data_IF_263518400937
#
_entry.id   IF_263518400937
#
_cell.length_a   1.000
_cell.length_b   1.000
_cell.length_c   1.000
_cell.angle_alpha   90.00
_cell.angle_beta   90.00
_cell.angle_gamma   90.00
#
_symmetry.space_group_name_H-M   'P 1'
#
loop_
_entity.id
_entity.type
_entity.pdbx_description
1 polymer ?
#
# COMPACT_ATOMS: atom_id res chain seq x y z
N UNK A 1 23.20 -0.94 -10.81
CA UNK A 1 24.03 0.17 -11.34
C UNK A 1 23.84 0.98 -12.23
N UNK A 2 23.03 2.43 -11.94
CA UNK A 2 21.51 3.04 -12.29
C UNK A 2 22.80 4.00 -13.40
N UNK A 3 23.07 3.86 -14.42
CA UNK A 3 23.89 5.29 -15.46
C UNK A 3 22.61 6.61 -15.31
N UNK A 4 22.99 7.35 -14.57
CA UNK A 4 22.49 8.76 -14.58
C UNK A 4 22.64 9.61 -16.22
N UNK A 5 21.61 9.36 -16.57
CA UNK A 5 21.67 10.21 -18.09
C UNK A 5 22.06 11.72 -17.86
N UNK A 6 22.73 12.20 -18.17
CA UNK A 6 23.61 13.67 -18.19
C UNK A 6 22.70 14.34 -19.40
N UNK A 7 20.99 14.92 -18.67
CA UNK A 7 20.61 15.97 -19.79
C UNK A 7 20.90 17.47 -19.82
N UNK A 8 21.72 16.97 -21.48
CA UNK A 8 22.61 18.06 -21.77
C UNK A 8 21.94 19.33 -22.24
N UNK A 9 20.57 19.35 -21.60
CA UNK A 9 19.76 21.08 -22.19
C UNK A 9 18.43 20.62 -20.94
N UNK A 10 18.46 21.33 -19.73
CA UNK A 10 17.42 21.27 -18.57
C UNK A 10 16.63 22.38 -18.60
N UNK A 11 15.62 22.54 -18.56
CA UNK A 11 14.79 23.32 -18.06
C UNK A 11 14.28 22.87 -16.76
N UNK A 12 14.04 24.30 -15.21
CA UNK A 12 13.82 24.14 -14.13
C UNK A 12 12.74 24.59 -14.05
N UNK A 13 11.49 24.09 -13.66
CA UNK A 13 9.84 24.71 -13.27
C UNK A 13 9.98 24.29 -12.31
N UNK A 14 9.14 25.59 -11.64
CA UNK A 14 8.48 25.82 -10.32
C UNK A 14 6.96 25.99 -10.68
N UNK A 15 6.86 24.67 -9.97
CA UNK A 15 5.34 24.36 -9.53
C UNK A 15 4.55 24.24 -8.14
N UNK A 16 3.26 24.55 -7.65
CA UNK A 16 3.09 24.26 -7.00
C UNK A 16 2.46 23.26 -6.56
N UNK A 17 2.19 22.76 -5.25
CA UNK A 17 1.81 21.34 -4.86
C UNK A 17 0.63 20.77 -6.03
N UNK A 18 -0.14 21.60 -6.18
CA UNK A 18 -1.32 21.34 -6.66
C UNK A 18 -1.04 20.97 -8.05
N UNK A 19 -0.42 22.28 -8.82
CA UNK A 19 -0.11 21.64 -10.16
C UNK A 19 0.80 20.39 -10.41
N UNK A 20 1.49 20.34 -9.41
CA UNK A 20 2.49 18.79 -9.47
C UNK A 20 1.84 17.94 -9.50
N UNK A 21 1.03 17.61 -8.31
CA UNK A 21 -0.44 16.96 -8.28
C UNK A 21 -0.92 16.31 -9.46
N UNK A 22 -1.20 17.52 -10.29
CA UNK A 22 -2.10 17.35 -11.38
C UNK A 22 -1.62 16.89 -12.67
N UNK A 23 0.11 17.43 -12.87
CA UNK A 23 0.97 16.44 -13.90
C UNK A 23 0.54 15.32 -13.19
N UNK A 24 1.27 14.98 -12.18
CA UNK A 24 1.85 13.84 -11.57
C UNK A 24 0.65 12.25 -12.21
N UNK A 25 -1.05 13.20 -11.68
CA UNK A 25 -1.69 12.20 -12.04
C UNK A 25 -2.53 12.12 -13.27
N UNK A 26 -2.21 12.88 -14.05
CA UNK A 26 -2.36 13.08 -15.72
C UNK A 26 -1.56 12.15 -16.31
N UNK A 27 -0.28 11.99 -15.59
CA UNK A 27 0.92 11.59 -16.49
C UNK A 27 0.82 9.68 -16.32
N UNK A 28 0.66 9.40 -14.80
CA UNK A 28 0.47 7.98 -14.09
C UNK A 28 -0.63 7.24 -15.16
N UNK A 29 -2.09 8.15 -15.20
CA UNK A 29 -3.04 7.84 -16.18
C UNK A 29 -2.66 7.24 -17.41
N UNK A 30 -1.86 7.77 -17.92
CA UNK A 30 -0.99 7.58 -19.74
C UNK A 30 0.08 6.51 -19.60
N UNK A 31 0.56 6.06 -18.52
CA UNK A 31 1.48 5.20 -18.10
C UNK A 31 2.43 5.77 -18.95
N UNK A 32 3.24 7.03 -18.75
CA UNK A 32 4.29 8.18 -18.88
C UNK A 32 4.38 9.13 -18.07
N UNK A 33 6.19 9.25 -18.15
CA UNK A 33 6.80 10.07 -17.02
C UNK A 33 6.38 11.59 -16.87
N UNK A 34 6.00 12.03 -15.83
CA UNK A 34 5.76 13.39 -15.56
C UNK A 34 6.69 14.28 -16.71
N UNK A 35 7.82 14.20 -16.74
CA UNK A 35 8.65 15.24 -17.87
C UNK A 35 8.28 14.63 -19.16
N UNK A 36 7.65 14.11 -19.54
CA UNK A 36 7.27 13.12 -20.76
C UNK A 36 6.08 13.84 -21.24
N UNK A 37 5.10 13.91 -19.96
CA UNK A 37 4.16 14.70 -20.06
C UNK A 37 3.74 15.94 -20.41
N UNK A 38 4.66 16.77 -19.97
CA UNK A 38 5.30 18.70 -20.06
C UNK A 38 5.83 18.44 -21.10
N UNK A 39 6.74 17.73 -21.73
CA UNK A 39 7.43 18.15 -22.99
C UNK A 39 6.44 17.88 -24.09
N UNK A 40 5.57 16.83 -24.33
CA UNK A 40 4.41 16.70 -25.38
C UNK A 40 3.35 17.96 -25.46
N UNK A 41 2.95 18.56 -23.62
CA UNK A 41 2.01 19.67 -23.84
C UNK A 41 3.11 20.67 -24.15
N UNK A 42 4.02 21.35 -23.99
CA UNK A 42 4.91 22.07 -24.22
C UNK A 42 5.25 22.30 -26.14
N UNK A 43 5.40 20.60 -26.81
CA UNK A 43 5.54 20.36 -28.10
C UNK A 43 4.32 20.85 -28.75
N UNK A 44 3.22 20.80 -28.26
CA UNK A 44 1.56 21.23 -28.66
C UNK A 44 1.82 22.58 -28.87
N UNK A 45 2.01 23.16 -27.79
CA UNK A 45 1.94 24.64 -27.39
C UNK A 45 2.61 25.53 -28.07
N UNK A 46 3.87 24.75 -28.79
CA UNK A 46 5.19 25.62 -29.61
C UNK A 46 4.64 25.52 -31.00
N UNK A 47 4.15 24.39 -31.32
CA UNK A 47 4.01 23.75 -32.78
C UNK A 47 2.77 23.30 -32.96
N UNK A 48 1.55 23.63 -33.78
CA UNK A 48 0.65 22.70 -33.71
C UNK A 48 0.68 21.81 -34.83
N UNK A 49 1.82 22.02 -35.59
CA UNK A 49 2.23 20.85 -36.93
C UNK A 49 3.44 19.60 -36.19
N UNK A 50 2.66 17.92 -36.77
CA UNK A 50 3.30 16.88 -36.29
C UNK A 50 4.63 16.32 -36.53
N UNK A 51 5.28 17.54 -36.93
CA UNK A 51 6.96 18.03 -36.41
C UNK A 51 7.66 17.55 -35.41
N UNK A 52 6.83 17.94 -34.51
CA UNK A 52 7.69 17.72 -33.31
C UNK A 52 7.31 16.73 -32.21
N UNK A 53 6.08 15.49 -32.79
CA UNK A 53 5.76 14.36 -32.42
C UNK A 53 6.79 13.26 -32.39
N UNK A 54 8.09 13.59 -32.85
CA UNK A 54 8.93 12.24 -32.37
C UNK A 54 9.63 11.83 -31.72
N UNK A 55 9.27 12.57 -30.68
CA UNK A 55 9.49 11.76 -29.00
C UNK A 55 8.76 10.89 -28.67
N UNK A 56 9.02 9.97 -28.56
CA UNK A 56 8.66 9.13 -28.09
C UNK A 56 8.24 9.08 -26.36
N UNK A 57 6.92 8.76 -25.62
CA UNK A 57 7.14 9.28 -24.24
C UNK A 57 8.02 8.14 -23.56
N UNK A 58 8.27 8.46 -23.01
CA UNK A 58 9.29 7.55 -21.87
C UNK A 58 8.11 6.64 -21.02
N UNK A 59 7.93 5.73 -20.94
CA UNK A 59 6.87 4.98 -19.74
C UNK A 59 7.52 5.66 -18.71
N UNK A 60 6.84 5.64 -17.49
CA UNK A 60 6.84 5.52 -15.89
C UNK A 60 7.41 4.39 -15.59
N UNK A 61 8.65 4.43 -14.83
CA UNK A 61 9.09 3.15 -14.38
C UNK A 61 8.04 2.61 -13.21
N UNK A 62 7.54 1.77 -13.33
CA UNK A 62 6.95 1.21 -12.35
C UNK A 62 7.73 -0.29 -11.87
N UNK A 63 8.18 -0.06 -10.82
CA UNK A 63 9.20 -1.33 -10.17
C UNK A 63 8.05 -2.33 -9.68
N UNK A 64 8.73 -3.52 -10.43
CA UNK A 64 7.42 -4.63 -10.30
C UNK A 64 7.92 -5.30 -8.78
N UNK A 65 6.68 -4.80 -7.64
CA UNK A 65 6.80 -5.26 -6.59
C UNK A 65 6.53 -6.67 -7.01
N UNK A 66 7.76 -8.14 -6.19
CA UNK A 66 6.95 -9.28 -6.56
C UNK A 66 6.14 -9.46 -5.39
N UNK A 67 4.82 -10.10 -6.11
CA UNK A 67 4.08 -10.68 -5.00
C UNK A 67 4.06 -11.11 -3.87
N UNK A 68 3.21 -10.47 -2.90
CA UNK A 68 3.70 -11.02 -1.24
C UNK A 68 3.65 -12.44 -1.68
N UNK A 69 5.38 -12.83 -0.77
CA UNK A 69 5.39 -14.46 -0.53
C UNK A 69 3.90 -14.64 0.29
N UNK A 70 3.76 -16.00 -0.14
CA UNK A 70 2.05 -16.79 0.08
C UNK A 70 2.32 -17.03 2.02
N UNK A 71 3.81 -17.59 2.26
CA UNK A 71 3.60 -17.40 3.92
C UNK A 71 3.10 -16.35 4.40
N UNK A 72 3.45 -14.43 3.94
CA UNK A 72 2.84 -13.65 4.27
C UNK A 72 1.48 -13.83 4.63
N UNK A 73 0.54 -14.23 3.62
CA UNK A 73 -0.98 -13.84 3.61
C UNK A 73 -1.64 -14.89 4.64
N UNK A 74 -1.06 -15.77 4.74
CA UNK A 74 -1.18 -17.30 5.93
C UNK A 74 -1.35 -16.48 6.92
N UNK A 75 -0.41 -15.50 7.48
CA UNK A 75 -0.14 -14.79 8.23
C UNK A 75 -1.06 -13.71 8.44
N UNK A 76 -1.79 -13.03 7.65
CA UNK A 76 -2.52 -12.44 7.52
C UNK A 76 -4.33 -13.34 7.55
N UNK A 77 -4.38 -14.21 7.41
CA UNK A 77 -5.82 -15.05 7.80
C UNK A 77 -5.62 -15.98 8.90
N UNK A 78 -4.45 -16.15 9.25
CA UNK A 78 -4.35 -16.54 10.54
C UNK A 78 -4.41 -15.69 11.60
N UNK A 79 -4.13 -14.48 11.28
CA UNK A 79 -4.56 -13.30 12.65
C UNK A 79 -5.56 -12.76 12.28
N UNK A 80 -6.80 -12.85 11.27
CA UNK A 80 -8.43 -12.58 10.78
C UNK A 80 -8.83 -13.65 11.82
N UNK A 81 -8.65 -15.14 11.60
CA UNK A 81 -9.20 -15.91 12.24
C UNK A 81 -8.92 -16.19 13.94
N UNK A 82 -7.91 -15.48 14.51
CA UNK A 82 -7.52 -15.52 15.62
C UNK A 82 -8.71 -14.53 16.16
N UNK A 83 -8.37 -13.21 15.93
CA UNK A 83 -8.89 -12.43 15.87
C UNK A 83 -10.69 -12.59 16.07
N UNK A 84 -11.13 -13.64 15.58
CA UNK A 84 -12.76 -13.86 14.84
C UNK A 84 -12.79 -14.41 16.25
N UNK A 85 -11.76 -15.83 16.92
CA UNK A 85 -11.91 -16.53 17.88
C UNK A 85 -12.02 -15.52 19.05
N UNK A 86 -11.53 -14.52 19.30
CA UNK A 86 -11.37 -13.33 20.34
C UNK A 86 -12.61 -12.84 20.46
N UNK A 87 -13.49 -12.82 19.09
CA UNK A 87 -14.56 -11.71 19.69
C UNK A 87 -15.30 -13.04 20.07
N UNK A 88 -15.53 -14.38 19.43
CA UNK A 88 -16.78 -15.29 19.84
C UNK A 88 -16.21 -15.73 21.22
N UNK A 89 -15.64 -15.57 21.70
CA UNK A 89 -14.85 -15.75 23.05
C UNK A 89 -15.32 -14.68 23.96
N UNK A 90 -15.38 -13.49 23.95
CA UNK A 90 -15.62 -11.85 24.44
C UNK A 90 -17.32 -12.35 24.34
N UNK A 91 -18.21 -12.80 22.94
CA UNK A 91 -19.41 -13.25 23.13
C UNK A 91 -19.78 -14.31 23.98
N UNK A 92 -19.36 -15.39 24.19
CA UNK A 92 -19.42 -16.45 25.47
C UNK A 92 -19.51 -15.94 26.66
N UNK A 93 -18.13 -15.48 26.76
CA UNK A 93 -18.14 -14.68 27.98
C UNK A 93 -18.95 -14.10 28.65
N UNK A 94 -19.93 -13.39 27.97
CA UNK A 94 -21.46 -11.99 28.32
C UNK A 94 -22.05 -13.27 28.50
N UNK A 95 -22.37 -14.10 27.53
CA UNK A 95 -23.71 -15.36 27.67
C UNK A 95 -23.42 -16.14 28.68
N UNK A 96 -22.89 -16.68 29.31
CA UNK A 96 -22.35 -17.46 30.31
C UNK A 96 -22.79 -16.30 31.60
N UNK A 97 -22.26 -15.61 31.97
CA UNK A 97 -22.65 -14.55 32.86
C UNK A 97 -24.35 -14.47 32.80
N UNK A 98 -25.21 -13.72 31.71
CA UNK A 98 -26.23 -13.87 31.49
C UNK A 98 -26.99 -15.16 32.13
N UNK A 99 -26.74 -16.32 31.68
CA UNK A 99 -26.71 -17.16 32.14
C UNK A 99 -26.95 -17.77 33.37
N UNK A 100 -26.13 -17.55 34.27
CA UNK A 100 -25.61 -17.35 35.57
C UNK A 100 -24.77 -18.80 35.49
N UNK A 101 -24.05 -19.18 34.46
CA UNK A 101 -22.66 -20.05 34.28
C UNK A 101 -21.45 -19.51 34.86
N UNK A 102 -21.28 -19.39 36.44
CA UNK A 102 -20.08 -18.27 37.05
C UNK A 102 -18.63 -19.34 36.30
N UNK A 103 -18.78 -20.99 36.26
CA UNK A 103 -17.06 -21.57 36.12
C UNK A 103 -16.59 -21.10 34.59
N UNK A 104 -18.05 -21.10 33.44
CA UNK A 104 -17.42 -21.31 32.10
C UNK A 104 -17.39 -19.85 31.99
N UNK A 105 -17.93 -18.57 32.76
CA UNK A 105 -17.70 -17.11 32.67
C UNK A 105 -16.45 -16.93 33.00
N UNK A 106 -15.87 -17.34 33.94
CA UNK A 106 -14.33 -17.68 34.93
C UNK A 106 -13.33 -17.91 34.18
N UNK A 107 -13.65 -19.30 33.12
CA UNK A 107 -12.79 -19.58 32.27
C UNK A 107 -12.79 -18.96 31.08
N UNK A 108 -13.22 -18.51 30.55
CA UNK A 108 -13.76 -17.78 29.14
C UNK A 108 -13.14 -16.25 29.48
N UNK A 109 -13.18 -15.67 30.73
CA UNK A 109 -12.12 -14.10 31.00
C UNK A 109 -10.95 -14.58 31.10
N UNK A 110 -10.64 -15.90 31.87
CA UNK A 110 -9.16 -16.42 31.60
C UNK A 110 -8.25 -16.22 30.58
N UNK A 111 -8.90 -16.58 29.54
CA UNK A 111 -8.49 -17.12 27.97
C UNK A 111 -8.41 -15.89 27.06
N UNK A 112 -9.61 -14.87 27.33
CA UNK A 112 -9.52 -13.45 26.45
C UNK A 112 -7.72 -12.60 26.25
N UNK A 113 -7.47 -12.48 27.23
CA UNK A 113 -6.23 -11.89 27.38
C UNK A 113 -4.91 -12.53 26.66
N UNK A 114 -4.72 -13.78 26.68
CA UNK A 114 -3.90 -14.84 25.68
C UNK A 114 -4.06 -15.06 24.46
N UNK A 115 -5.34 -14.94 23.49
CA UNK A 115 -6.26 -14.71 22.74
C UNK A 115 -5.47 -13.46 22.08
N UNK A 116 -5.81 -12.13 22.87
CA UNK A 116 -5.50 -10.93 22.64
C UNK A 116 -4.01 -10.87 22.18
N UNK A 117 -3.45 -11.29 23.35
CA UNK A 117 -1.69 -11.44 23.23
C UNK A 117 -1.32 -12.14 21.89
N UNK A 118 -2.14 -13.30 21.47
CA UNK A 118 -1.46 -13.64 20.36
C UNK A 118 -1.52 -13.08 18.62
N UNK A 119 -3.09 -12.42 18.96
CA UNK A 119 -3.34 -11.62 17.62
C UNK A 119 -2.17 -10.31 17.84
N UNK A 120 -1.70 -9.73 18.68
CA UNK A 120 -0.75 -8.71 19.03
C UNK A 120 0.59 -9.21 18.69
N UNK A 121 0.96 -10.98 18.82
CA UNK A 121 2.05 -11.08 18.30
C UNK A 121 2.12 -11.24 16.79
N UNK A 122 0.79 -12.05 16.15
CA UNK A 122 0.71 -11.97 14.98
C UNK A 122 1.23 -10.30 14.52
N UNK A 123 0.52 -9.41 14.93
CA UNK A 123 0.74 -7.90 14.11
C UNK A 123 1.85 -7.55 14.05
N UNK A 124 2.83 -8.27 14.88
CA UNK A 124 3.77 -7.51 15.15
C UNK A 124 4.80 -8.38 14.45
N UNK A 125 4.92 -9.99 14.23
CA UNK A 125 5.34 -10.19 13.49
C UNK A 125 5.18 -10.12 12.17
N UNK A 126 4.42 -9.86 11.75
CA UNK A 126 3.75 -9.26 10.42
C UNK A 126 4.52 -7.89 10.07
N UNK A 127 5.01 -6.63 10.60
CA UNK A 127 5.73 -5.39 10.58
C UNK A 127 6.65 -5.97 10.48
N UNK A 128 7.48 -6.75 11.39
CA UNK A 128 8.37 -7.32 10.77
C UNK A 128 8.76 -7.79 9.87
N UNK A 129 8.32 -8.65 9.29
CA UNK A 129 8.42 -9.44 7.74
C UNK A 129 7.85 -8.18 6.65
N UNK A 130 7.80 -7.41 6.86
CA UNK A 130 6.72 -6.23 5.70
C UNK A 130 8.38 -5.50 5.37
N UNK A 131 9.69 -5.32 6.48
CA UNK A 131 10.70 -4.45 6.62
C UNK A 131 11.74 -4.97 5.61
N UNK A 132 11.48 -6.82 5.98
CA UNK A 132 12.67 -7.31 5.59
C UNK A 132 12.58 -8.12 4.58
N UNK A 133 11.54 -8.13 3.73
CA UNK A 133 11.13 -8.44 2.16
C UNK A 133 10.85 -7.30 1.62
#
# INVERSE_FOLDING_TARGET
>A
MSEKRKLKKSLLVRLDDEQYASITNHARQRDITANSLVRECMAGALSPSDTYQRIKPVKAYSPRTPPRPEYIKELYRLRESTAELCGALVQYAIKTRQDGHVMAHEEAEKLIPDVRQAVLNLDTLHRKLERHG
#
